data_IF_532985024542
#
_entry.id   IF_532985024542
#
_cell.length_a   1.000
_cell.length_b   1.000
_cell.length_c   1.000
_cell.angle_alpha   90.00
_cell.angle_beta   90.00
_cell.angle_gamma   90.00
#
_symmetry.space_group_name_H-M   'P 1'
#
loop_
_entity.id
_entity.type
_entity.pdbx_description
1 polymer ?
#
# COMPACT_ATOMS: atom_id res chain seq x y z
N UNK A 1 39.65 -22.18 61.25
CA UNK A 1 39.18 -22.65 59.86
C UNK A 1 38.26 -21.30 59.49
N UNK A 2 38.17 -21.32 58.46
CA UNK A 2 37.94 -20.04 57.60
C UNK A 2 37.51 -20.44 56.51
N UNK A 3 36.27 -20.48 56.05
CA UNK A 3 35.08 -20.26 55.52
C UNK A 3 35.31 -19.42 54.13
N UNK A 4 35.63 -19.44 53.11
CA UNK A 4 35.91 -18.72 51.76
C UNK A 4 34.29 -18.96 51.38
N UNK A 5 33.58 -17.85 51.33
CA UNK A 5 32.62 -17.36 50.54
C UNK A 5 32.72 -17.05 49.16
N UNK A 6 33.02 -17.90 48.45
CA UNK A 6 32.47 -17.52 46.88
C UNK A 6 32.01 -16.37 46.53
N UNK A 7 31.70 -14.98 46.16
CA UNK A 7 30.86 -14.72 45.10
C UNK A 7 30.28 -14.81 43.66
N UNK A 8 29.47 -15.66 43.45
CA UNK A 8 28.94 -16.19 41.89
C UNK A 8 28.25 -14.86 41.74
N UNK A 9 28.86 -13.81 40.92
CA UNK A 9 28.05 -12.76 39.91
C UNK A 9 27.50 -13.58 38.88
N UNK A 10 26.06 -13.59 39.21
CA UNK A 10 25.39 -13.94 37.77
C UNK A 10 24.77 -12.40 36.81
N UNK A 11 25.92 -12.49 36.07
CA UNK A 11 25.62 -11.72 35.01
C UNK A 11 24.45 -12.56 34.02
N UNK A 12 23.39 -11.64 34.51
CA UNK A 12 22.18 -11.93 33.72
C UNK A 12 22.48 -10.78 32.04
N UNK A 13 22.39 -11.56 31.05
CA UNK A 13 22.65 -11.44 30.03
C UNK A 13 21.25 -10.73 29.41
N UNK A 14 20.97 -9.14 29.49
CA UNK A 14 19.78 -8.82 28.61
C UNK A 14 19.86 -8.79 27.68
N UNK A 15 19.20 -9.88 27.03
CA UNK A 15 19.23 -10.11 25.23
C UNK A 15 17.81 -9.65 25.00
N UNK A 16 18.02 -7.87 24.60
CA UNK A 16 17.64 -6.98 24.17
C UNK A 16 16.62 -7.98 23.11
N UNK A 17 15.30 -8.54 23.10
CA UNK A 17 14.89 -8.57 21.97
C UNK A 17 14.56 -7.46 20.82
N UNK A 18 15.19 -6.82 19.75
CA UNK A 18 15.07 -6.14 18.91
C UNK A 18 13.89 -6.70 18.19
N UNK A 19 12.41 -6.74 18.58
CA UNK A 19 11.27 -6.71 17.84
C UNK A 19 11.79 -5.94 16.00
N UNK A 20 12.06 -7.30 15.21
CA UNK A 20 12.15 -7.17 14.28
C UNK A 20 10.93 -6.91 13.38
N UNK A 21 10.34 -5.57 13.07
CA UNK A 21 9.13 -5.28 12.01
C UNK A 21 9.27 -5.89 11.30
N UNK A 22 8.45 -6.51 10.86
CA UNK A 22 8.39 -7.77 9.60
C UNK A 22 7.89 -6.47 9.07
N UNK A 23 8.46 -6.09 7.06
CA UNK A 23 7.84 -5.51 6.74
C UNK A 23 6.71 -6.03 5.66
N UNK A 24 5.99 -5.29 5.85
CA UNK A 24 4.77 -5.15 5.31
C UNK A 24 4.70 -5.22 3.55
N UNK A 25 3.95 -6.35 3.02
CA UNK A 25 3.69 -6.69 1.50
C UNK A 25 2.10 -6.38 1.01
N UNK A 26 2.28 -5.35 0.26
CA UNK A 26 1.55 -4.81 -0.84
C UNK A 26 1.35 -6.13 -2.14
N UNK A 27 0.09 -6.86 -2.30
CA UNK A 27 -0.03 -7.35 -3.70
C UNK A 27 -1.64 -6.08 -4.38
N UNK A 28 -1.29 -5.84 -5.65
CA UNK A 28 -1.97 -5.45 -6.82
C UNK A 28 -2.76 -6.25 -7.72
N UNK A 29 -3.45 -6.80 -7.92
CA UNK A 29 -4.15 -6.78 -8.74
C UNK A 29 -4.79 -6.11 -9.85
N UNK A 30 -4.20 -5.77 -11.05
CA UNK A 30 -5.42 -5.37 -11.86
C UNK A 30 -6.09 -5.89 -12.83
N UNK A 31 -7.19 -5.61 -12.78
CA UNK A 31 -8.38 -6.29 -13.39
C UNK A 31 -9.19 -5.12 -14.59
N UNK A 32 -9.25 -5.77 -16.00
CA UNK A 32 -10.66 -5.30 -16.44
C UNK A 32 -12.47 -5.79 -16.32
N UNK A 33 -12.70 -4.51 -16.41
CA UNK A 33 -14.33 -5.10 -16.33
C UNK A 33 -15.09 -4.11 -17.01
N UNK A 34 -16.07 -4.76 -17.85
CA UNK A 34 -17.19 -3.69 -18.62
C UNK A 34 -18.61 -3.68 -17.57
N UNK A 35 -18.06 -4.05 -16.14
CA UNK A 35 -19.22 -4.01 -15.19
C UNK A 35 -18.36 -3.83 -13.76
N UNK A 36 -17.90 -2.47 -13.67
CA UNK A 36 -17.22 -2.20 -12.38
C UNK A 36 -18.02 -2.19 -11.32
N UNK A 37 -19.47 -2.13 -11.70
CA UNK A 37 -20.23 -1.47 -10.44
C UNK A 37 -20.59 -3.13 -9.92
N UNK A 38 -20.74 -3.94 -10.63
CA UNK A 38 -20.98 -5.66 -10.46
C UNK A 38 -19.85 -6.23 -9.82
N UNK A 39 -18.58 -5.93 -10.37
CA UNK A 39 -17.43 -6.26 -10.10
C UNK A 39 -17.14 -5.65 -8.33
N UNK A 40 -17.24 -4.55 -8.21
CA UNK A 40 -17.42 -4.18 -6.82
C UNK A 40 -18.27 -4.62 -5.50
N UNK A 41 -19.58 -4.98 -5.95
CA UNK A 41 -20.40 -5.79 -5.25
C UNK A 41 -20.29 -7.16 -5.11
N UNK A 42 -19.53 -7.58 -6.22
CA UNK A 42 -19.28 -9.06 -5.88
C UNK A 42 -18.37 -9.20 -5.23
N UNK A 43 -16.89 -8.42 -5.17
CA UNK A 43 -15.66 -8.26 -4.45
C UNK A 43 -16.07 -8.33 -2.95
N UNK A 44 -17.08 -6.90 -2.50
CA UNK A 44 -17.52 -7.16 -1.23
C UNK A 44 -18.43 -7.80 -0.92
N UNK A 45 -18.98 -8.72 -1.43
CA UNK A 45 -20.04 -9.79 -1.06
C UNK A 45 -19.05 -11.06 -0.88
N UNK A 46 -18.19 -11.25 -1.75
CA UNK A 46 -16.95 -12.15 -1.77
C UNK A 46 -15.72 -12.22 -0.30
N UNK A 47 -15.81 -10.57 0.41
CA UNK A 47 -15.14 -10.67 1.60
C UNK A 47 -15.26 -11.52 2.59
N UNK A 48 -16.69 -11.82 3.25
CA UNK A 48 -16.08 -12.99 4.46
C UNK A 48 -16.04 -14.60 3.95
N UNK A 49 -15.84 -14.77 2.31
CA UNK A 49 -15.03 -15.96 2.00
C UNK A 49 -13.47 -15.92 1.81
N UNK A 50 -12.72 -14.74 1.51
CA UNK A 50 -12.31 -14.21 1.32
C UNK A 50 -10.92 -13.92 2.47
N UNK A 51 -11.55 -13.33 3.80
CA UNK A 51 -11.02 -13.59 5.15
C UNK A 51 -10.83 -14.73 5.86
N UNK A 52 -11.52 -15.71 5.32
CA UNK A 52 -11.86 -16.71 6.31
C UNK A 52 -10.64 -17.41 5.44
N UNK A 53 -10.67 -17.83 4.42
CA UNK A 53 -9.22 -18.67 3.82
C UNK A 53 -8.16 -17.75 4.01
N UNK A 54 -7.86 -16.12 3.81
CA UNK A 54 -6.48 -15.90 4.31
C UNK A 54 -6.27 -15.45 5.90
N UNK A 55 -7.55 -15.79 6.58
CA UNK A 55 -7.00 -15.60 7.81
C UNK A 55 -6.09 -14.41 8.50
N UNK A 56 -5.19 -14.72 8.85
CA UNK A 56 -4.34 -13.42 9.29
C UNK A 56 -3.18 -13.25 8.86
N UNK A 57 -3.03 -13.93 7.53
CA UNK A 57 -1.85 -13.03 6.02
C UNK A 57 -2.26 -12.15 5.84
N UNK A 58 -4.10 -11.45 5.75
CA UNK A 58 -4.52 -10.35 5.22
C UNK A 58 -4.85 -9.27 6.32
N UNK A 59 -3.62 -7.98 6.29
CA UNK A 59 -4.54 -6.96 7.04
C UNK A 59 -5.36 -6.06 6.68
N UNK A 60 -5.51 -5.46 5.43
CA UNK A 60 -5.82 -5.27 4.62
C UNK A 60 -6.40 -5.14 3.27
N UNK A 61 -7.61 -5.12 2.55
CA UNK A 61 -8.20 -4.95 1.64
C UNK A 61 -9.02 -4.12 0.69
N UNK A 62 -9.23 -3.90 -0.69
CA UNK A 62 -9.49 -2.58 -0.85
C UNK A 62 -9.80 -2.80 -2.40
N UNK A 63 -10.31 -1.91 -3.16
CA UNK A 63 -10.38 -1.68 -4.75
C UNK A 63 -9.85 -0.09 -5.34
N UNK A 64 -9.41 -0.32 -6.03
CA UNK A 64 -9.30 1.20 -6.57
C UNK A 64 -9.72 1.22 -8.53
N UNK A 65 -10.79 2.26 -8.41
CA UNK A 65 -10.37 2.31 -9.91
C UNK A 65 -10.21 3.88 -9.87
N UNK A 66 -9.36 3.42 -11.51
CA UNK A 66 -8.83 5.19 -11.89
C UNK A 66 -9.90 6.21 -12.82
N UNK A 67 -9.35 7.54 -12.64
CA UNK A 67 -10.33 8.11 -12.45
C UNK A 67 -9.57 9.62 -14.06
N UNK A 68 -8.04 9.22 -14.11
CA UNK A 68 -7.48 9.49 -14.87
C UNK A 68 -5.55 8.92 -15.07
N UNK A 69 -5.10 8.45 -16.26
CA UNK A 69 -3.80 8.09 -16.21
C UNK A 69 -3.93 6.89 -16.05
N UNK A 70 -4.51 5.89 -16.31
CA UNK A 70 -4.73 4.55 -16.37
C UNK A 70 -3.89 4.08 -17.66
N UNK A 71 -3.50 2.69 -17.75
CA UNK A 71 -2.86 2.22 -19.07
C UNK A 71 -3.89 1.10 -19.46
N UNK A 72 -4.90 0.64 -18.85
CA UNK A 72 -5.77 -0.22 -19.52
C UNK A 72 -7.32 0.40 -19.83
N UNK A 73 -8.35 0.22 -20.37
CA UNK A 73 -9.28 0.27 -20.58
C UNK A 73 -10.18 -0.26 -19.52
N UNK A 74 -10.78 0.27 -18.79
CA UNK A 74 -11.54 -0.20 -17.68
C UNK A 74 -10.69 -0.78 -17.18
N UNK A 75 -9.80 -0.49 -16.25
CA UNK A 75 -8.73 -1.01 -15.15
C UNK A 75 -9.07 -0.90 -14.04
N UNK A 76 -9.31 -1.89 -12.92
CA UNK A 76 -9.23 -1.18 -11.54
C UNK A 76 -8.40 -2.19 -10.67
N UNK A 77 -7.97 -1.75 -9.49
CA UNK A 77 -6.82 -2.41 -8.91
C UNK A 77 -7.27 -2.78 -7.57
N UNK A 78 -7.54 -4.46 -7.30
CA UNK A 78 -7.52 -4.77 -6.07
C UNK A 78 -6.36 -5.17 -5.52
N UNK A 79 -6.39 -4.16 -3.76
CA UNK A 79 -5.44 -4.70 -3.50
C UNK A 79 -5.28 -5.26 -1.89
N UNK A 80 -4.35 -5.73 -1.83
CA UNK A 80 -4.18 -6.43 -0.04
C UNK A 80 -3.23 -6.30 0.49
N UNK A 81 -2.82 -5.41 1.53
CA UNK A 81 -1.68 -5.50 2.08
C UNK A 81 -1.50 -6.72 3.07
N UNK A 82 -0.28 -7.58 3.65
CA UNK A 82 -0.23 -8.56 4.22
C UNK A 82 0.87 -7.85 5.60
N UNK A 83 0.80 -8.63 6.66
CA UNK A 83 1.22 -7.99 7.88
C UNK A 83 2.99 -8.23 7.37
N UNK A 84 3.33 -9.14 6.96
CA UNK A 84 4.64 -9.13 6.75
C UNK A 84 5.03 -9.93 4.84
N UNK A 85 5.96 -9.65 4.06
CA UNK A 85 6.44 -10.85 2.90
C UNK A 85 5.86 -11.63 3.09
N UNK A 86 6.55 -12.37 4.19
CA UNK A 86 6.16 -14.08 4.45
C UNK A 86 4.69 -14.04 3.94
N UNK A 87 3.93 -13.21 5.08
CA UNK A 87 2.83 -13.65 4.63
C UNK A 87 1.94 -13.48 3.63
N UNK A 88 2.38 -12.71 2.84
CA UNK A 88 1.75 -11.99 1.66
C UNK A 88 2.60 -13.49 0.23
N UNK A 89 3.05 -14.22 0.40
CA UNK A 89 4.18 -15.07 -0.25
C UNK A 89 3.10 -16.50 0.07
N UNK A 90 2.93 -16.73 1.38
CA UNK A 90 2.25 -18.00 2.28
C UNK A 90 0.81 -18.36 1.59
N UNK A 91 0.66 -17.56 0.43
CA UNK A 91 -0.76 -17.62 0.30
C UNK A 91 -1.10 -18.23 -0.98
N UNK A 92 -0.35 -19.24 -1.32
CA UNK A 92 -0.28 -19.97 -3.04
C UNK A 92 -1.79 -20.94 -2.73
N UNK A 93 -2.25 -21.13 -1.70
CA UNK A 93 -2.94 -22.11 -1.74
C UNK A 93 -4.55 -21.44 -1.11
N UNK A 94 -4.48 -20.12 -1.33
CA UNK A 94 -5.84 -19.06 -1.33
C UNK A 94 -6.66 -19.69 -2.60
N UNK A 95 -6.14 -19.64 -3.48
CA UNK A 95 -6.85 -20.44 -4.79
C UNK A 95 -6.88 -21.42 -5.01
N UNK A 96 -6.36 -22.04 -4.23
CA UNK A 96 -6.92 -23.20 -4.21
C UNK A 96 -7.94 -23.99 -2.77
N UNK A 97 -8.55 -23.15 -2.23
CA UNK A 97 -9.58 -23.15 -1.11
C UNK A 97 -11.02 -23.18 -2.04
N UNK A 98 -11.81 -24.54 -2.10
CA UNK A 98 -13.10 -24.45 -2.57
C UNK A 98 -14.21 -23.56 -2.68
N UNK A 99 -13.96 -22.62 -1.48
CA UNK A 99 -15.22 -21.53 -1.29
C UNK A 99 -14.38 -20.28 -1.95
N UNK A 100 -13.25 -19.91 -1.98
CA UNK A 100 -12.88 -18.97 -2.69
C UNK A 100 -12.89 -19.14 -4.64
N UNK A 101 -12.49 -20.58 -4.64
CA UNK A 101 -12.45 -20.84 -6.10
C UNK A 101 -14.16 -20.69 -6.53
N UNK A 102 -15.22 -21.21 -5.64
CA UNK A 102 -16.84 -21.15 -5.87
C UNK A 102 -16.74 -19.70 -6.26
N UNK A 103 -16.45 -18.47 -5.43
CA UNK A 103 -16.66 -17.26 -5.47
C UNK A 103 -16.05 -16.63 -6.62
N UNK A 104 -14.82 -16.84 -7.04
CA UNK A 104 -14.16 -16.42 -8.22
C UNK A 104 -14.45 -16.88 -9.29
N UNK A 105 -15.36 -17.90 -9.67
CA UNK A 105 -15.88 -18.69 -10.53
C UNK A 105 -17.03 -17.88 -11.02
N UNK A 106 -18.11 -16.68 -10.26
CA UNK A 106 -19.12 -16.19 -10.67
C UNK A 106 -18.92 -15.22 -11.19
N UNK A 107 -17.20 -14.67 -11.67
CA UNK A 107 -16.87 -13.24 -11.91
C UNK A 107 -16.12 -13.57 -12.98
N UNK A 108 -15.19 -14.76 -13.07
CA UNK A 108 -14.34 -15.11 -13.59
C UNK A 108 -14.63 -15.10 -15.50
N UNK A 109 -15.92 -14.69 -16.07
CA UNK A 109 -16.45 -14.05 -17.43
C UNK A 109 -16.77 -12.74 -17.77
N UNK A 110 -16.85 -12.25 -16.35
CA UNK A 110 -17.12 -10.84 -16.86
C UNK A 110 -15.96 -9.99 -16.19
N UNK A 111 -14.86 -10.17 -16.24
CA UNK A 111 -13.22 -9.86 -15.99
C UNK A 111 -11.92 -10.21 -17.12
N UNK A 112 -11.34 -9.56 -16.84
CA UNK A 112 -9.79 -10.02 -17.52
C UNK A 112 -8.77 -9.74 -16.37
N UNK A 113 -7.99 -10.51 -15.61
CA UNK A 113 -6.47 -10.30 -15.10
C UNK A 113 -5.68 -9.98 -15.67
N UNK A 114 -5.30 -8.57 -16.05
CA UNK A 114 -4.25 -8.02 -17.03
C UNK A 114 -2.97 -8.30 -16.03
N UNK A 115 -3.02 -7.91 -14.77
CA UNK A 115 -1.27 -7.46 -14.21
C UNK A 115 -1.27 -8.26 -12.46
N UNK A 116 -0.39 -8.72 -11.86
CA UNK A 116 0.01 -8.59 -11.24
C UNK A 116 1.05 -8.40 -10.52
N UNK A 117 1.20 -7.63 -9.52
CA UNK A 117 1.97 -6.46 -9.09
C UNK A 117 2.57 -7.31 -7.20
N UNK A 118 3.56 -7.93 -7.01
CA UNK A 118 3.80 -7.39 -5.42
C UNK A 118 4.61 -6.72 -5.55
N UNK A 119 4.60 -5.53 -4.06
CA UNK A 119 5.38 -4.68 -3.65
C UNK A 119 5.62 -4.89 -2.09
N UNK A 120 6.33 -4.27 -1.67
CA UNK A 120 6.53 -4.27 -0.32
C UNK A 120 6.49 -2.66 0.33
N UNK A 121 6.09 -2.72 1.67
CA UNK A 121 6.36 -0.99 2.04
C UNK A 121 7.11 -0.41 2.52
N UNK A 122 7.26 0.51 2.23
CA UNK A 122 8.80 1.55 2.73
C UNK A 122 8.21 2.43 3.53
N UNK A 123 6.47 2.94 3.20
CA UNK A 123 6.32 4.34 4.45
C UNK A 123 4.94 3.95 4.29
N UNK A 124 4.45 3.63 5.44
CA UNK A 124 2.59 3.48 5.58
C UNK A 124 2.35 4.93 5.13
N UNK A 125 1.17 4.52 4.90
CA UNK A 125 -0.56 5.84 4.87
C UNK A 125 -1.14 5.06 5.58
N UNK A 126 -2.34 6.13 6.04
CA UNK A 126 -3.14 5.80 7.06
C UNK A 126 -4.02 4.61 5.44
N UNK A 127 -5.25 3.69 6.17
CA UNK A 127 -5.76 2.82 5.29
C UNK A 127 -6.92 3.70 6.49
N UNK A 128 -7.80 3.94 5.38
CA UNK A 128 -8.93 4.32 6.18
C UNK A 128 -10.42 2.53 6.59
N UNK A 129 -11.06 3.26 7.21
CA UNK A 129 -12.15 2.34 7.97
C UNK A 129 -12.87 1.96 6.58
N UNK A 130 -13.23 0.18 7.02
CA UNK A 130 -13.86 -0.63 6.19
C UNK A 130 -15.15 0.40 5.36
N UNK A 131 -15.82 0.63 4.30
CA UNK A 131 -16.58 1.37 3.43
C UNK A 131 -15.76 3.00 3.46
N UNK A 132 -14.77 3.00 3.46
CA UNK A 132 -14.22 4.31 3.65
C UNK A 132 -13.56 4.68 2.40
N UNK A 133 -13.80 5.37 1.64
CA UNK A 133 -13.17 6.41 -0.10
C UNK A 133 -12.35 7.01 0.08
N UNK A 134 -11.06 6.90 -0.48
CA UNK A 134 -10.29 8.02 -0.60
C UNK A 134 -9.94 8.21 -1.79
N UNK A 135 -9.33 9.95 -2.27
CA UNK A 135 -8.45 10.11 -3.58
C UNK A 135 -7.19 9.99 -3.46
N UNK A 136 -6.65 8.80 -4.53
CA UNK A 136 -5.28 9.04 -4.11
C UNK A 136 -4.33 9.83 -5.83
N UNK A 137 -3.43 9.89 -5.96
CA UNK A 137 -2.74 10.73 -6.66
C UNK A 137 -1.13 9.76 -6.78
N UNK A 138 -1.07 8.61 -7.51
CA UNK A 138 0.05 7.40 -7.22
C UNK A 138 0.97 8.23 -8.36
N UNK A 139 1.90 8.25 -8.70
CA UNK A 139 3.41 8.43 -9.25
C UNK A 139 4.58 6.94 -8.98
N UNK A 140 4.70 6.24 -10.12
CA UNK A 140 6.08 5.18 -10.64
C UNK A 140 7.00 6.04 -10.93
N UNK A 141 7.99 5.72 -10.29
CA UNK A 141 9.21 5.93 -10.27
C UNK A 141 10.65 5.06 -10.39
N UNK A 142 11.83 5.37 -10.92
CA UNK A 142 12.92 4.63 -10.75
C UNK A 142 13.83 5.79 -9.57
N UNK A 143 14.44 5.56 -8.44
CA UNK A 143 15.22 6.14 -7.65
C UNK A 143 16.67 4.80 -7.29
N UNK A 144 17.54 5.64 -7.01
CA UNK A 144 19.15 5.29 -7.03
C UNK A 144 19.29 5.99 -5.17
N UNK A 145 18.34 6.00 -4.79
CA UNK A 145 18.32 6.39 -3.32
C UNK A 145 16.87 7.08 -2.68
N UNK A 146 16.18 5.85 -2.51
CA UNK A 146 15.00 4.65 -1.49
C UNK A 146 15.04 5.90 -0.32
N UNK A 147 15.88 5.78 0.59
CA UNK A 147 16.08 6.56 1.83
C UNK A 147 15.83 8.03 1.25
N UNK A 148 16.70 8.90 0.68
CA UNK A 148 16.38 10.05 0.41
C UNK A 148 15.25 10.44 -0.17
N UNK A 149 14.67 9.89 -1.06
CA UNK A 149 13.07 10.16 -1.40
C UNK A 149 12.28 9.85 -0.45
N UNK A 150 12.12 8.73 0.46
CA UNK A 150 11.72 8.55 1.55
C UNK A 150 11.24 9.57 2.56
N UNK A 151 12.65 10.41 2.63
CA UNK A 151 12.77 11.43 3.95
C UNK A 151 12.05 12.30 3.06
N UNK A 152 12.52 12.90 1.54
CA UNK A 152 11.48 14.13 0.76
C UNK A 152 9.65 14.00 1.20
N UNK A 153 9.46 12.59 0.87
CA UNK A 153 7.94 12.14 0.93
C UNK A 153 7.74 12.87 2.30
N UNK A 154 8.40 12.14 3.22
CA UNK A 154 7.73 12.40 4.67
C UNK A 154 8.56 13.71 5.32
N UNK A 155 8.93 14.51 4.53
CA UNK A 155 9.27 16.16 4.82
C UNK A 155 7.87 17.26 4.31
N UNK A 156 7.14 16.57 3.02
CA UNK A 156 6.51 17.16 2.06
C UNK A 156 5.08 16.60 2.85
N UNK A 157 4.60 15.33 3.64
CA UNK A 157 3.53 15.28 4.16
C UNK A 157 3.58 16.10 5.43
N UNK A 158 4.92 16.67 6.19
CA UNK A 158 4.65 17.79 7.56
C UNK A 158 4.94 19.04 7.06
N UNK A 159 4.98 19.45 5.76
CA UNK A 159 4.95 20.44 5.00
C UNK A 159 3.55 20.64 4.81
N UNK A 160 2.38 19.44 4.06
CA UNK A 160 1.36 19.87 3.87
C UNK A 160 0.39 19.60 5.15
N UNK A 161 0.86 19.45 6.12
CA UNK A 161 0.13 19.40 7.49
C UNK A 161 0.15 20.80 8.20
N UNK A 162 1.64 21.35 8.14
CA UNK A 162 1.86 22.97 8.75
C UNK A 162 0.67 23.63 7.80
N UNK A 163 0.34 23.52 7.10
CA UNK A 163 0.29 24.26 5.43
C UNK A 163 -1.52 24.31 5.80
N UNK A 164 -2.23 23.54 6.48
CA UNK A 164 -3.97 22.97 6.56
C UNK A 164 -4.10 21.90 5.82
N UNK A 165 -3.08 21.23 5.29
CA UNK A 165 -3.86 19.46 4.79
C UNK A 165 -3.17 18.52 5.61
N UNK A 166 -3.44 18.52 6.56
CA UNK A 166 -3.00 17.54 7.84
C UNK A 166 -3.79 15.75 6.97
N UNK A 167 -5.09 16.13 6.59
CA UNK A 167 -5.50 14.86 6.35
C UNK A 167 -5.00 14.47 4.77
N UNK A 168 -3.96 15.10 4.51
CA UNK A 168 -2.73 14.50 3.22
C UNK A 168 -1.79 13.16 4.02
N UNK A 169 -2.68 12.12 3.18
CA UNK A 169 -1.26 10.83 3.91
C UNK A 169 -0.51 10.58 2.75
N UNK A 170 1.04 9.93 2.69
CA UNK A 170 1.83 9.61 1.66
C UNK A 170 2.59 8.49 2.44
N UNK A 171 2.14 7.32 1.23
CA UNK A 171 2.75 5.93 1.22
C UNK A 171 4.16 5.90 0.08
N UNK A 172 4.64 5.09 0.45
CA UNK A 172 5.63 4.87 -0.64
C UNK A 172 5.66 2.77 -0.38
N UNK A 173 6.36 2.59 -2.02
CA UNK A 173 5.95 1.10 -1.76
C UNK A 173 6.65 0.73 -3.10
N UNK A 174 7.89 -0.28 -2.84
CA UNK A 174 9.06 -0.78 -3.30
C UNK A 174 8.33 -1.91 -4.24
N UNK A 175 8.89 -2.49 -5.27
CA UNK A 175 8.38 -3.29 -6.74
C UNK A 175 9.21 -4.70 -6.03
N UNK A 176 8.73 -5.69 -5.48
CA UNK A 176 8.94 -7.22 -5.55
C UNK A 176 9.03 -8.11 -6.46
N UNK A 177 7.99 -7.92 -7.04
CA UNK A 177 7.54 -8.39 -8.15
C UNK A 177 7.02 -8.25 -9.03
N UNK A 178 7.16 -7.55 -10.15
CA UNK A 178 6.26 -6.15 -10.63
C UNK A 178 6.36 -6.16 -12.50
N UNK A 179 7.06 -6.92 -12.97
CA UNK A 179 7.65 -7.55 -14.21
C UNK A 179 8.15 -6.30 -15.27
N UNK A 180 7.63 -5.47 -16.15
CA UNK A 180 8.46 -4.34 -16.67
C UNK A 180 8.45 -3.22 -15.95
N UNK A 181 8.35 -3.23 -14.35
CA UNK A 181 8.17 -2.18 -12.92
C UNK A 181 9.12 -2.62 -12.33
N UNK A 182 10.12 -3.23 -12.55
CA UNK A 182 11.01 -4.32 -11.86
C UNK A 182 11.91 -2.59 -11.18
N UNK A 183 12.37 -2.62 -9.88
CA UNK A 183 13.72 -1.86 -9.20
C UNK A 183 12.21 -0.37 -9.10
N UNK A 184 11.56 -0.16 -9.81
CA UNK A 184 10.92 1.05 -9.41
C UNK A 184 10.05 1.20 -7.88
N UNK A 185 10.01 2.65 -7.47
CA UNK A 185 9.20 2.41 -6.41
C UNK A 185 7.28 3.48 -6.62
N UNK A 186 5.99 3.14 -6.19
CA UNK A 186 5.84 3.66 -6.19
C UNK A 186 4.79 4.89 -4.97
N UNK A 187 5.19 6.15 -5.15
CA UNK A 187 4.78 7.26 -3.88
C UNK A 187 3.08 7.11 -4.10
N UNK A 188 2.50 7.05 -3.45
CA UNK A 188 0.55 7.41 -3.16
C UNK A 188 0.75 8.77 -2.28
N UNK A 189 0.26 9.54 -3.02
CA UNK A 189 -0.66 10.81 -2.22
C UNK A 189 -1.87 10.34 -1.59
N UNK A 190 -2.61 10.50 -0.80
CA UNK A 190 -3.46 10.48 -0.56
C UNK A 190 -4.52 11.82 0.74
N UNK A 191 -5.91 11.74 0.03
CA UNK A 191 -6.60 12.68 0.52
C UNK A 191 -8.12 12.32 0.55
N UNK A 192 -8.87 12.60 1.21
CA UNK A 192 -10.48 12.12 2.04
C UNK A 192 -10.96 12.54 0.55
N UNK A 193 -11.00 13.53 -0.54
CA UNK A 193 -12.05 13.82 -1.27
C UNK A 193 -10.89 14.17 -2.20
N UNK A 194 -11.46 13.54 -3.89
CA UNK A 194 -10.90 14.61 -4.99
C UNK A 194 -10.93 15.96 -4.84
N UNK A 195 -11.54 17.00 -4.36
CA UNK A 195 -11.62 18.12 -4.29
C UNK A 195 -10.59 18.85 -3.20
N UNK A 196 -9.97 18.58 -2.07
CA UNK A 196 -9.38 18.03 -1.08
C UNK A 196 -7.75 17.51 -1.70
N UNK A 197 -7.66 16.77 -2.67
CA UNK A 197 -6.43 16.52 -3.36
C UNK A 197 -6.36 17.46 -4.56
N UNK A 198 -7.48 17.81 -5.43
CA UNK A 198 -7.10 18.86 -5.80
C UNK A 198 -6.85 20.41 -5.27
N UNK A 199 -7.32 20.73 -4.08
CA UNK A 199 -6.94 21.89 -3.08
C UNK A 199 -5.30 22.02 -3.21
N UNK A 200 -4.68 20.77 -2.56
CA UNK A 200 -3.74 20.33 -2.35
C UNK A 200 -2.79 20.35 -3.72
N UNK A 201 -2.91 19.67 -5.09
CA UNK A 201 -2.65 20.72 -6.21
C UNK A 201 -2.23 22.36 -6.61
N UNK A 202 -3.56 22.65 -6.03
CA UNK A 202 -3.59 24.04 -6.31
C UNK A 202 -2.31 24.67 -5.93
N UNK A 203 -1.95 24.15 -4.47
CA UNK A 203 -0.74 24.72 -3.82
C UNK A 203 0.59 24.83 -4.61
N UNK A 204 0.76 24.17 -5.96
CA UNK A 204 1.74 24.08 -6.50
C UNK A 204 3.18 25.23 -6.84
N UNK A 205 2.08 26.31 -7.10
CA UNK A 205 2.72 27.40 -7.15
C UNK A 205 3.04 28.38 -5.65
N UNK A 206 2.58 27.92 -4.50
CA UNK A 206 3.37 28.33 -3.31
C UNK A 206 4.38 28.06 -2.87
N UNK A 207 4.75 29.23 -2.17
CA UNK A 207 5.93 29.39 -1.61
C UNK A 207 6.89 27.93 -0.71
N UNK A 208 5.68 27.43 -0.30
CA UNK A 208 6.36 26.01 0.68
C UNK A 208 6.27 25.07 -0.47
N UNK A 209 5.10 24.97 -1.11
CA UNK A 209 5.09 23.96 -2.15
C UNK A 209 6.23 23.38 -3.00
N UNK A 210 7.02 24.85 -3.50
CA UNK A 210 8.14 24.85 -4.32
C UNK A 210 9.27 24.34 -3.77
N UNK A 211 9.51 24.90 -2.51
CA UNK A 211 10.59 24.47 -1.86
C UNK A 211 10.51 22.63 -1.52
N UNK A 212 9.23 22.43 -0.71
CA UNK A 212 9.49 21.30 -0.76
C UNK A 212 9.82 20.20 -2.22
N UNK A 213 8.99 20.90 -2.86
CA UNK A 213 9.13 20.16 -4.02
C UNK A 213 10.92 20.27 -5.08
N UNK A 214 11.30 21.23 -4.55
CA UNK A 214 12.85 21.21 -5.04
C UNK A 214 13.90 20.04 -3.96
N UNK A 215 13.20 19.62 -2.99
CA UNK A 215 13.80 18.32 -2.44
C UNK A 215 14.03 16.96 -3.28
N UNK A 216 12.98 16.80 -4.19
CA UNK A 216 12.97 16.14 -4.62
C UNK A 216 13.94 15.68 -6.10
N UNK A 217 14.57 17.16 -6.33
CA UNK A 217 15.63 16.98 -7.30
C UNK A 217 16.56 16.29 -7.59
N UNK A 218 16.68 15.07 -8.43
CA UNK A 218 17.80 13.92 -8.64
C UNK A 218 17.37 13.15 -7.59
N UNK A 219 16.57 13.09 -6.58
CA UNK A 219 15.65 11.89 -6.05
C UNK A 219 14.84 10.51 -7.23
N UNK A 220 14.62 11.29 -7.86
CA UNK A 220 14.05 9.80 -8.84
C UNK A 220 13.27 10.52 -10.11
N UNK A 221 13.36 9.68 -10.76
CA UNK A 221 12.92 9.72 -12.20
C UNK A 221 11.15 9.25 -12.20
N UNK A 222 10.59 10.45 -12.69
CA UNK A 222 9.10 10.06 -12.83
C UNK A 222 8.81 9.13 -14.27
N UNK A 223 7.85 7.77 -14.09
CA UNK A 223 7.56 6.84 -15.31
C UNK A 223 6.34 6.96 -15.63
N UNK A 224 5.44 6.74 -14.90
CA UNK A 224 3.98 6.98 -14.83
C UNK A 224 3.16 7.37 -13.57
N UNK A 225 2.22 7.99 -13.94
CA UNK A 225 1.58 8.46 -13.07
C UNK A 225 0.09 8.47 -13.59
N UNK A 226 -0.87 8.35 -12.03
CA UNK A 226 -2.53 8.37 -12.22
C UNK A 226 -3.24 8.57 -10.95
N UNK A 227 -3.86 8.86 -11.33
CA UNK A 227 -5.26 9.12 -10.21
C UNK A 227 -6.00 8.02 -10.25
N UNK A 228 -7.01 7.90 -8.89
CA UNK A 228 -8.36 6.58 -8.63
C UNK A 228 -8.75 7.15 -7.33
N UNK A 229 -9.92 6.55 -7.31
CA UNK A 229 -10.62 6.42 -6.33
C UNK A 229 -10.31 5.36 -5.61
N UNK A 230 -9.45 4.88 -4.42
CA UNK A 230 -10.02 3.60 -3.91
C UNK A 230 -10.92 3.42 -2.37
N UNK A 231 -11.52 2.65 -2.48
CA UNK A 231 -12.35 2.28 -1.14
C UNK A 231 -11.72 0.71 -0.73
N UNK A 232 -11.99 1.46 1.00
CA UNK A 232 -11.42 -0.18 1.83
C UNK A 232 -12.27 -1.25 1.87
N UNK A 233 -12.67 -2.59 1.53
CA UNK A 233 -12.96 -3.30 1.83
C UNK A 233 -13.15 -4.08 3.41
N UNK A 234 -12.12 -4.15 3.91
CA UNK A 234 -11.97 -5.22 5.07
C UNK A 234 -10.35 -4.60 5.69
N UNK A 235 -10.52 -4.18 7.21
CA UNK A 235 -9.19 -4.30 8.01
C UNK A 235 -9.37 -5.79 9.11
N UNK A 236 -8.48 -6.18 9.05
CA UNK A 236 -8.88 -7.30 10.29
C UNK A 236 -7.41 -6.46 11.09
N UNK A 237 -8.46 -6.57 12.42
CA UNK A 237 -7.70 -6.17 13.61
C UNK A 237 -6.71 -7.36 14.57
#
# INVERSE_FOLDING_TARGET
>A
MKILLKNFTLLTLLIGSSSIYAIQGLNVITITTDDPQGYVEWLSESQPVFQEAQGDNIAAQGICSPTAGGVYTNEHYVWSIAPSISAMMSNPEFFNDKNVVRAIRKIANKREVVRRDLMYVIKEADIGAPGETTAQYNLISSTDDISGYTAALTAMEKAAARNGFEDISVALFGSLAAGDRALTVMASVQAPTPSRLGAFFDERQSAWMSETMSEFGGLRTPEIDFMMMCTTLSVNN
#
